data_IF_576951828899
#
_entry.id   IF_576951828899
#
_cell.length_a   1.000
_cell.length_b   1.000
_cell.length_c   1.000
_cell.angle_alpha   90.00
_cell.angle_beta   90.00
_cell.angle_gamma   90.00
#
_symmetry.space_group_name_H-M   'P 1'
#
loop_
_entity.id
_entity.type
_entity.pdbx_description
1 polymer ?
#
# COMPACT_ATOMS: atom_id res chain seq x y z
N UNK A 1 3.81 18.21 3.34
CA UNK A 1 4.35 17.52 2.27
C UNK A 1 5.11 16.07 2.49
N UNK A 2 4.63 15.14 1.74
CA UNK A 2 5.34 14.26 2.03
C UNK A 2 6.88 14.43 1.51
N UNK A 3 7.67 13.28 1.22
CA UNK A 3 8.85 13.32 0.64
C UNK A 3 8.59 11.74 -0.44
N UNK A 4 9.73 11.46 -1.41
CA UNK A 4 9.65 10.29 -2.13
C UNK A 4 10.69 9.77 -1.05
N UNK A 5 10.49 8.38 -1.96
CA UNK A 5 11.00 7.38 -0.69
C UNK A 5 12.67 7.30 -0.76
N UNK A 6 13.51 7.37 0.38
CA UNK A 6 14.89 6.57 0.96
C UNK A 6 15.16 5.37 0.41
N UNK A 7 16.55 4.94 0.21
CA UNK A 7 16.80 3.04 0.04
C UNK A 7 16.46 2.57 1.40
N UNK A 8 16.88 3.27 2.81
CA UNK A 8 15.99 2.94 4.00
C UNK A 8 14.44 2.86 4.04
N UNK A 9 13.74 3.75 3.43
CA UNK A 9 12.24 3.37 3.51
C UNK A 9 11.76 2.34 3.01
N UNK A 10 12.71 1.80 1.77
CA UNK A 10 12.45 0.19 0.63
C UNK A 10 12.76 -0.37 1.60
N UNK A 11 13.88 -0.66 2.37
CA UNK A 11 14.41 -1.08 3.22
C UNK A 11 13.60 -1.65 4.51
N UNK A 12 13.00 -1.08 5.08
CA UNK A 12 11.80 -1.08 6.09
C UNK A 12 10.33 -1.15 5.77
N UNK A 13 10.24 -1.08 4.37
CA UNK A 13 9.20 -2.00 3.50
C UNK A 13 8.96 -3.09 3.28
N UNK A 14 10.50 -3.62 3.44
CA UNK A 14 10.80 -4.90 2.98
C UNK A 14 11.47 -5.47 3.92
N UNK A 15 11.43 -4.96 5.23
CA UNK A 15 11.70 -5.41 6.38
C UNK A 15 10.43 -6.28 7.10
N UNK A 16 10.54 -7.36 8.41
CA UNK A 16 10.15 -7.69 9.11
C UNK A 16 9.99 -7.36 10.48
N UNK A 17 9.00 -6.32 10.94
CA UNK A 17 9.46 -5.37 12.50
C UNK A 17 10.36 -4.14 12.47
N UNK A 18 10.97 -4.08 11.70
CA UNK A 18 11.97 -3.05 11.60
C UNK A 18 11.44 -1.97 11.27
N UNK A 19 10.61 -1.28 11.70
CA UNK A 19 9.54 0.14 11.35
C UNK A 19 11.00 1.32 12.03
N UNK A 20 11.65 1.97 10.80
CA UNK A 20 12.25 2.64 11.06
C UNK A 20 12.06 4.30 11.47
N UNK A 21 10.75 4.14 12.02
CA UNK A 21 9.78 5.13 13.03
C UNK A 21 9.47 5.45 14.24
N UNK A 22 10.43 4.68 14.89
CA UNK A 22 10.32 5.05 16.17
C UNK A 22 10.65 6.04 16.93
N UNK A 23 11.31 7.17 17.16
CA UNK A 23 11.10 8.46 17.25
C UNK A 23 10.52 9.98 16.20
N UNK A 24 10.12 9.26 15.39
CA UNK A 24 9.70 10.71 14.76
C UNK A 24 8.01 10.93 15.02
N UNK A 25 7.76 11.88 15.95
CA UNK A 25 6.05 12.46 16.44
C UNK A 25 5.70 13.11 15.02
N UNK A 26 6.03 13.11 14.22
CA UNK A 26 5.67 13.42 12.96
C UNK A 26 4.91 12.64 11.74
N UNK A 27 5.08 11.33 11.90
CA UNK A 27 4.65 9.85 11.18
C UNK A 27 3.54 9.21 12.01
N UNK A 28 3.11 8.45 10.65
CA UNK A 28 2.03 7.82 11.61
C UNK A 28 2.63 6.58 10.70
N UNK A 29 2.14 5.51 11.47
CA UNK A 29 2.57 4.03 11.14
C UNK A 29 4.33 3.31 11.65
N UNK A 30 3.75 3.64 13.32
CA UNK A 30 5.16 3.36 14.23
C UNK A 30 5.86 1.75 13.94
N UNK A 31 4.84 1.27 13.88
CA UNK A 31 5.07 -0.79 13.91
C UNK A 31 5.58 -1.28 12.81
N UNK A 32 5.31 -0.61 11.44
CA UNK A 32 5.85 -1.39 9.76
C UNK A 32 4.41 -2.06 9.80
N UNK A 33 3.61 -2.17 10.47
CA UNK A 33 1.96 -3.22 9.91
C UNK A 33 1.42 -2.54 9.49
N UNK A 34 1.30 -1.34 9.13
CA UNK A 34 0.49 -0.78 8.32
C UNK A 34 0.58 -1.16 6.99
N UNK A 35 1.49 -0.91 6.69
CA UNK A 35 1.77 -1.10 5.09
C UNK A 35 1.29 -2.61 4.30
N UNK A 36 2.18 -3.79 5.36
CA UNK A 36 1.26 -5.13 5.72
C UNK A 36 0.29 -5.30 5.54
N UNK A 37 -0.82 -4.71 5.91
CA UNK A 37 -2.04 -4.84 5.62
C UNK A 37 -2.90 -4.91 4.35
N UNK A 38 -2.37 -4.71 3.10
CA UNK A 38 -2.38 -4.23 1.92
C UNK A 38 -2.62 -5.38 0.82
N UNK A 39 -1.34 -6.68 1.89
CA UNK A 39 -1.37 -7.83 1.37
C UNK A 39 -2.40 -8.94 1.57
N UNK A 40 -3.05 -8.80 2.24
CA UNK A 40 -4.99 -9.79 3.12
C UNK A 40 -5.76 -9.18 1.37
N UNK A 41 -5.55 -7.91 0.95
CA UNK A 41 -6.38 -7.67 -0.18
C UNK A 41 -6.45 -7.68 -1.50
N UNK A 42 -5.15 -7.57 -1.85
CA UNK A 42 -4.15 -7.54 -2.87
C UNK A 42 -2.96 -9.32 -3.01
N UNK A 43 -2.87 -9.44 -4.29
CA UNK A 43 -1.97 -10.13 -4.69
C UNK A 43 -1.33 -9.71 -5.18
N UNK A 44 -0.92 -8.87 -5.85
CA UNK A 44 0.46 -7.64 -6.40
C UNK A 44 -0.14 -6.21 -5.83
N UNK A 45 1.19 -6.06 -5.25
CA UNK A 45 0.93 -4.57 -4.94
C UNK A 45 2.15 -3.83 -5.61
N UNK A 46 2.21 -2.95 -6.81
CA UNK A 46 3.14 -1.75 -7.26
C UNK A 46 3.23 -0.21 -5.90
N UNK A 47 4.31 -0.12 -5.96
CA UNK A 47 4.80 1.10 -5.61
C UNK A 47 5.74 1.58 -6.48
N UNK A 48 5.39 3.08 -6.67
CA UNK A 48 5.92 4.23 -7.47
C UNK A 48 6.44 5.19 -6.51
N UNK A 49 7.98 5.36 -6.37
CA UNK A 49 8.06 7.14 -5.78
C UNK A 49 9.32 7.23 -5.90
N UNK A 50 9.47 8.38 -7.05
CA UNK A 50 10.28 8.93 -7.34
C UNK A 50 11.28 7.78 -8.13
N UNK A 51 12.77 7.56 -8.01
CA UNK A 51 13.03 6.84 -9.24
C UNK A 51 12.69 5.20 -8.75
N UNK A 52 11.96 5.10 -7.38
CA UNK A 52 12.09 3.75 -7.25
C UNK A 52 10.53 3.24 -7.78
N UNK A 53 10.44 1.61 -8.79
CA UNK A 53 9.68 1.54 -9.19
C UNK A 53 9.58 -0.39 -8.96
N UNK A 54 9.09 -0.82 -7.83
CA UNK A 54 8.85 -2.20 -7.24
C UNK A 54 7.58 -2.92 -7.15
N UNK A 55 7.66 -4.04 -7.05
CA UNK A 55 6.59 -4.61 -6.93
C UNK A 55 6.20 -6.11 -5.99
N UNK A 56 5.60 -6.20 -5.11
CA UNK A 56 5.54 -7.53 -4.52
C UNK A 56 4.41 -8.36 -4.91
N UNK A 57 4.48 -9.48 -5.70
CA UNK A 57 3.86 -10.21 -6.46
C UNK A 57 3.81 -11.77 -5.73
N UNK A 58 2.60 -11.76 -5.68
CA UNK A 58 2.61 -13.31 -5.01
C UNK A 58 2.18 -14.51 -6.07
N UNK A 59 2.21 -14.59 -7.18
CA UNK A 59 2.36 -15.25 -8.29
C UNK A 59 3.61 -15.61 -8.64
N UNK A 60 4.20 -14.91 -8.73
CA UNK A 60 5.69 -14.60 -9.49
C UNK A 60 6.86 -14.98 -8.44
N UNK A 61 6.64 -15.14 -6.95
CA UNK A 61 7.12 -15.69 -6.20
C UNK A 61 6.61 -17.12 -5.89
N UNK A 62 5.73 -17.48 -5.88
CA UNK A 62 5.21 -19.05 -5.91
C UNK A 62 5.67 -19.96 -6.94
N UNK A 63 6.54 -19.30 -8.09
CA UNK A 63 7.17 -20.37 -9.05
C UNK A 63 8.60 -20.86 -8.33
N UNK A 64 8.70 -22.00 -8.65
CA UNK A 64 9.91 -22.71 -8.51
C UNK A 64 10.94 -22.44 -9.56
N UNK A 65 12.51 -21.78 -8.98
CA UNK A 65 13.34 -21.86 -9.95
C UNK A 65 14.13 -22.90 -9.94
N UNK A 66 14.59 -23.69 -11.16
CA UNK A 66 15.37 -24.36 -11.36
C UNK A 66 16.68 -24.77 -10.72
N UNK A 67 17.19 -23.30 -10.46
CA UNK A 67 18.27 -23.24 -9.78
C UNK A 67 18.19 -23.70 -8.67
N UNK A 68 17.35 -23.58 -7.96
CA UNK A 68 17.02 -23.95 -6.45
C UNK A 68 17.19 -25.80 -6.74
N UNK A 69 17.15 -26.39 -7.46
CA UNK A 69 17.57 -27.84 -7.96
C UNK A 69 15.95 -28.50 -8.34
N UNK A 70 16.27 -29.71 -7.85
CA UNK A 70 14.70 -30.46 -8.35
C UNK A 70 13.29 -30.68 -7.61
N UNK A 71 12.87 -29.98 -7.98
CA UNK A 71 11.33 -29.35 -7.06
C UNK A 71 10.92 -31.09 -6.58
N UNK A 72 10.87 -31.90 -7.27
CA UNK A 72 9.96 -33.41 -6.86
C UNK A 72 11.10 -33.76 -5.39
N UNK A 73 12.83 -33.80 -5.90
CA UNK A 73 13.52 -34.06 -4.51
C UNK A 73 13.01 -33.40 -3.38
N UNK A 74 13.00 -31.74 -3.26
CA UNK A 74 11.99 -31.08 -2.22
C UNK A 74 11.18 -31.71 -1.41
N UNK A 75 10.38 -32.18 -2.80
CA UNK A 75 8.73 -32.01 -1.69
C UNK A 75 8.66 -33.37 -1.45
N UNK A 76 9.05 -34.40 -2.17
CA UNK A 76 9.70 -36.19 -1.53
C UNK A 76 10.52 -35.84 -0.09
N UNK A 77 11.35 -34.72 0.15
CA UNK A 77 12.04 -35.22 1.55
C UNK A 77 11.21 -33.88 2.17
N UNK A 78 10.57 -32.57 1.93
CA UNK A 78 9.05 -32.72 2.74
C UNK A 78 8.35 -33.53 3.36
N UNK A 79 7.73 -34.36 2.10
CA UNK A 79 6.90 -35.52 2.86
C UNK A 79 7.23 -36.32 3.58
N UNK A 80 8.54 -36.71 3.68
CA UNK A 80 9.13 -37.52 4.50
C UNK A 80 9.07 -36.80 5.85
N UNK A 81 9.42 -35.97 6.31
CA UNK A 81 9.33 -35.00 7.40
C UNK A 81 7.99 -34.69 8.01
N UNK A 82 7.16 -35.13 7.26
CA UNK A 82 5.79 -34.76 7.60
C UNK A 82 5.00 -32.84 7.45
N UNK A 83 6.17 -32.18 6.77
CA UNK A 83 5.74 -31.30 6.28
C UNK A 83 4.89 -30.80 5.23
N UNK A 84 4.20 -29.63 5.12
CA UNK A 84 3.71 -29.01 3.56
C UNK A 84 4.74 -29.05 2.65
N UNK A 85 4.45 -29.65 1.55
CA UNK A 85 4.83 -29.36 0.53
C UNK A 85 4.62 -28.17 -0.85
N UNK A 86 3.35 -27.18 -0.45
CA UNK A 86 3.45 -26.47 -1.10
C UNK A 86 4.53 -25.04 -1.03
N UNK A 87 4.95 -25.01 -2.14
CA UNK A 87 6.26 -24.29 -2.28
C UNK A 87 5.85 -23.04 -1.74
N UNK A 88 5.91 -22.04 -0.88
CA UNK A 88 5.71 -20.72 -0.56
C UNK A 88 6.86 -19.69 -0.24
N UNK A 89 7.01 -18.50 -0.93
CA UNK A 89 7.93 -17.79 -0.49
C UNK A 89 7.33 -16.59 0.54
N UNK A 90 7.71 -16.07 1.14
CA UNK A 90 7.93 -14.84 1.98
C UNK A 90 7.23 -13.30 1.02
N UNK A 91 6.60 -13.72 0.22
CA UNK A 91 6.42 -12.77 -1.04
C UNK A 91 6.15 -11.11 -0.35
N UNK A 92 5.84 -10.73 0.54
CA UNK A 92 5.37 -9.28 1.15
C UNK A 92 5.96 -8.88 1.39
N UNK A 93 7.99 -9.40 1.52
CA UNK A 93 8.95 -8.97 1.96
C UNK A 93 9.83 -8.85 0.45
N UNK A 94 9.93 -9.58 -0.60
CA UNK A 94 10.59 -9.68 -1.74
C UNK A 94 10.54 -8.80 -2.88
N UNK A 95 10.72 -7.45 -2.95
CA UNK A 95 10.85 -6.47 -3.71
C UNK A 95 11.00 -7.18 -5.19
N UNK A 96 10.89 -6.26 -5.96
CA UNK A 96 10.88 -7.24 -7.44
C UNK A 96 10.75 -5.85 -8.24
N UNK A 97 12.08 -5.63 -9.00
CA UNK A 97 12.13 -4.42 -10.06
C UNK A 97 11.23 -4.49 -10.99
N UNK A 98 10.12 -3.50 -11.68
CA UNK A 98 9.30 -3.22 -12.47
C UNK A 98 9.11 -2.01 -12.95
N UNK A 99 8.50 -1.96 -14.18
CA UNK A 99 8.05 -0.42 -14.34
C UNK A 99 6.19 -0.38 -14.15
N UNK A 100 5.37 0.61 -14.51
CA UNK A 100 4.05 1.01 -14.49
C UNK A 100 3.53 0.20 -15.47
N UNK A 101 2.41 -0.49 -15.15
CA UNK A 101 1.76 -0.94 -16.45
C UNK A 101 1.26 0.11 -17.46
N UNK A 102 1.34 -0.01 -18.56
CA UNK A 102 0.96 0.85 -19.81
C UNK A 102 -0.19 1.43 -19.48
N UNK A 103 -1.27 0.63 -18.90
CA UNK A 103 -2.85 0.76 -18.69
C UNK A 103 -2.93 1.86 -17.79
N UNK A 104 -2.00 1.74 -16.80
CA UNK A 104 -2.29 3.58 -15.76
C UNK A 104 -1.18 3.77 -15.90
N UNK A 105 0.07 4.00 -16.81
CA UNK A 105 1.08 4.91 -16.73
C UNK A 105 0.49 6.68 -16.99
N UNK A 106 -0.31 6.61 -17.62
CA UNK A 106 -0.78 7.81 -18.07
C UNK A 106 -1.64 8.46 -17.28
N UNK A 107 -2.01 7.97 -16.15
CA UNK A 107 -3.09 8.43 -15.12
C UNK A 107 -1.78 9.74 -14.48
N UNK A 108 -2.58 10.48 -14.20
CA UNK A 108 -2.32 11.92 -13.35
C UNK A 108 -1.57 12.30 -12.07
N UNK A 109 -2.38 10.99 -11.30
CA UNK A 109 -1.44 10.66 -10.03
C UNK A 109 -0.36 10.14 -10.21
N UNK A 110 0.20 9.44 -11.53
CA UNK A 110 1.94 9.22 -11.89
C UNK A 110 2.89 10.25 -12.50
N UNK A 111 2.33 11.19 -13.22
CA UNK A 111 2.77 11.96 -14.00
C UNK A 111 3.01 13.80 -13.35
N UNK A 112 1.63 13.55 -12.18
CA UNK A 112 1.70 14.78 -11.14
C UNK A 112 2.92 14.50 -10.05
N UNK A 113 3.90 15.81 -9.85
CA UNK A 113 4.78 15.79 -9.29
C UNK A 113 4.12 16.00 -7.61
N UNK A 114 3.11 16.27 -7.23
CA UNK A 114 2.66 16.44 -5.63
C UNK A 114 2.08 15.10 -5.46
N UNK A 115 2.23 14.31 -5.98
CA UNK A 115 1.72 13.19 -5.58
C UNK A 115 3.67 12.25 -5.15
N UNK A 116 4.08 11.83 -4.23
CA UNK A 116 5.36 11.10 -4.10
C UNK A 116 5.54 10.24 -3.86
N UNK A 117 4.46 9.58 -3.21
CA UNK A 117 4.74 7.98 -3.17
C UNK A 117 2.88 7.33 -3.78
N UNK A 118 3.07 6.25 -4.83
CA UNK A 118 1.63 5.62 -5.05
C UNK A 118 1.84 4.38 -5.00
N UNK A 119 0.65 4.11 -4.54
CA UNK A 119 0.57 2.10 -4.33
C UNK A 119 -1.02 1.73 -5.15
N UNK A 120 -0.46 0.90 -6.12
CA UNK A 120 -1.25 0.25 -6.85
C UNK A 120 -1.42 -1.07 -6.77
N UNK A 121 -2.67 -1.32 -6.30
CA UNK A 121 -3.53 -2.59 -5.41
C UNK A 121 -4.31 -3.90 -6.97
N UNK A 122 -3.69 -4.80 -7.16
CA UNK A 122 -4.64 -5.67 -7.65
C UNK A 122 -4.87 -6.41 -6.72
N UNK A 123 -6.40 -6.30 -6.61
CA UNK A 123 -7.26 -6.24 -5.16
C UNK A 123 -7.88 -7.46 -5.62
N UNK A 124 -8.54 -8.42 -4.90
CA UNK A 124 -8.97 -10.13 -4.96
C UNK A 124 -10.53 -9.84 -5.38
N UNK A 125 -11.07 -8.43 -4.17
CA UNK A 125 -12.72 -8.40 -4.20
C UNK A 125 -12.65 -6.87 -4.25
N UNK A 126 -12.39 -5.93 -5.68
CA UNK A 126 -12.70 -4.41 -5.65
C UNK A 126 -14.14 -4.17 -5.21
N UNK A 127 -15.26 -4.63 -5.39
CA UNK A 127 -16.42 -4.05 -4.79
C UNK A 127 -16.59 -4.01 -3.55
N UNK A 128 -16.30 -5.03 -2.70
CA UNK A 128 -16.18 -4.95 -1.14
C UNK A 128 -14.96 -3.83 -0.42
N UNK A 129 -13.69 -3.86 -1.52
CA UNK A 129 -13.27 -2.97 -0.87
C UNK A 129 -13.69 -1.47 -0.84
N UNK A 130 -14.32 -1.22 -1.92
CA UNK A 130 -15.30 0.22 -2.44
C UNK A 130 -16.01 0.46 -1.64
N UNK A 131 -16.62 -0.42 -1.20
CA UNK A 131 -17.99 -0.48 0.30
C UNK A 131 -17.42 0.16 1.35
N UNK A 132 -16.42 -0.96 1.34
CA UNK A 132 -15.89 -0.51 2.97
C UNK A 132 -14.71 0.50 3.35
N UNK A 133 -14.47 1.40 1.88
CA UNK A 133 -13.62 3.26 1.69
C UNK A 133 -15.17 4.03 2.11
N UNK A 134 -16.02 3.38 0.96
CA UNK A 134 -17.37 4.61 1.02
C UNK A 134 -17.62 4.67 2.22
N UNK A 135 -18.15 3.22 3.49
CA UNK A 135 -18.81 3.46 4.08
C UNK A 135 -17.35 4.11 5.54
N UNK A 136 -16.68 4.05 5.92
CA UNK A 136 -15.15 4.42 6.42
C UNK A 136 -15.25 6.06 6.14
N UNK A 137 -15.44 6.63 5.22
CA UNK A 137 -15.50 7.58 4.97
C UNK A 137 -17.21 8.56 4.53
N UNK A 138 -17.99 7.79 5.30
CA UNK A 138 -19.13 8.60 5.44
C UNK A 138 -18.92 9.19 6.56
N UNK A 139 -18.42 9.09 7.37
CA UNK A 139 -17.79 9.42 9.03
C UNK A 139 -16.76 10.08 8.39
N UNK A 140 -16.94 11.48 8.17
CA UNK A 140 -15.69 12.35 7.95
C UNK A 140 -14.85 12.63 8.82
N UNK A 141 -15.63 12.55 10.41
CA UNK A 141 -14.79 13.03 11.49
C UNK A 141 -13.31 11.53 11.49
N UNK A 142 -13.49 10.59 10.64
CA UNK A 142 -12.26 10.18 10.89
C UNK A 142 -11.26 10.78 10.39
N UNK A 143 -10.96 11.17 9.37
CA UNK A 143 -9.56 12.07 9.03
C UNK A 143 -9.68 13.27 9.89
N UNK A 144 -9.71 13.43 11.44
CA UNK A 144 -9.15 14.20 12.42
C UNK A 144 -8.65 12.95 12.97
N UNK A 145 -8.00 11.95 12.81
CA UNK A 145 -7.24 11.08 13.48
C UNK A 145 -6.34 10.47 12.51
N UNK A 146 -5.99 11.27 11.40
CA UNK A 146 -5.52 11.13 9.97
C UNK A 146 -4.59 12.12 10.37
N UNK A 147 -3.48 12.49 9.69
CA UNK A 147 -2.10 13.27 9.51
C UNK A 147 -2.28 13.84 8.50
N UNK A 148 -3.05 13.19 7.40
CA UNK A 148 -2.81 14.43 6.50
C UNK A 148 -3.94 14.99 6.40
N UNK A 149 -3.87 16.18 5.28
CA UNK A 149 -4.91 17.49 4.98
C UNK A 149 -6.45 17.10 4.81
N UNK A 150 -6.24 15.97 3.59
CA UNK A 150 -6.85 16.20 2.95
C UNK A 150 -6.98 14.55 2.21
N UNK A 151 -8.56 13.88 2.10
CA UNK A 151 -8.21 12.79 1.33
C UNK A 151 -9.95 12.31 0.52
N UNK A 152 -9.46 12.46 -0.91
CA UNK A 152 -10.10 12.27 -2.07
C UNK A 152 -10.06 10.79 -2.94
N UNK A 153 -11.36 10.59 -2.70
CA UNK A 153 -11.95 9.03 -3.59
C UNK A 153 -12.06 9.67 -4.64
N UNK A 154 -11.66 8.51 -5.87
CA UNK A 154 -12.04 8.83 -7.34
C UNK A 154 -12.75 7.58 -7.95
N UNK A 155 -13.82 7.40 -8.51
CA UNK A 155 -14.24 6.32 -8.92
C UNK A 155 -14.63 6.29 -10.36
N UNK A 156 -13.67 6.10 -11.14
CA UNK A 156 -13.90 5.66 -12.44
C UNK A 156 -13.91 7.23 -13.05
N UNK A 157 -12.32 8.06 -12.48
CA UNK A 157 -12.29 9.25 -12.79
C UNK A 157 -13.24 9.96 -12.45
N UNK A 158 -14.33 9.80 -12.06
CA UNK A 158 -15.39 10.75 -11.38
C UNK A 158 -14.96 10.56 -10.30
N UNK A 159 -14.85 12.41 -9.52
CA UNK A 159 -14.45 12.47 -8.04
C UNK A 159 -15.90 12.04 -7.02
N UNK A 160 -15.80 11.29 -6.21
CA UNK A 160 -17.02 11.01 -5.75
C UNK A 160 -17.40 11.33 -4.02
N UNK A 161 -15.61 11.32 -3.47
CA UNK A 161 -15.59 12.21 -2.18
C UNK A 161 -14.24 13.38 -2.18
N UNK A 162 -14.49 14.18 -1.49
CA UNK A 162 -13.60 14.99 -0.98
C UNK A 162 -14.01 15.55 0.19
N UNK A 163 -12.80 15.03 1.33
CA UNK A 163 -13.27 15.34 2.98
C UNK A 163 -11.41 16.15 3.17
N UNK A 164 -11.60 17.35 3.69
CA UNK A 164 -10.21 17.98 4.06
C UNK A 164 -10.69 18.60 5.06
N UNK A 165 -9.28 18.95 6.21
CA UNK A 165 -8.92 19.80 7.79
C UNK A 165 -8.52 20.68 6.97
N UNK A 166 -8.91 21.76 7.66
CA UNK A 166 -8.60 23.01 7.62
C UNK A 166 -8.16 23.67 9.23
N UNK A 167 -7.18 24.03 9.88
CA UNK A 167 -7.25 24.50 10.92
C UNK A 167 -6.75 25.97 10.85
N UNK A 168 -7.31 26.69 11.59
CA UNK A 168 -7.28 28.02 11.96
C UNK A 168 -7.65 28.72 12.93
N UNK A 169 -6.57 29.53 12.97
CA UNK A 169 -6.87 30.14 14.50
C UNK A 169 -6.75 28.83 15.90
N UNK A 170 -6.12 27.70 15.66
CA UNK A 170 -6.30 26.80 16.15
C UNK A 170 -7.63 25.81 16.57
N UNK A 171 -8.56 26.15 15.77
CA UNK A 171 -9.44 25.44 15.55
C UNK A 171 -9.41 25.05 14.14
N UNK A 172 -10.24 23.47 14.29
CA UNK A 172 -9.92 22.25 13.05
C UNK A 172 -11.27 21.68 12.84
N UNK A 173 -11.82 22.62 11.15
CA UNK A 173 -12.77 22.50 10.60
C UNK A 173 -12.40 21.27 10.03
N UNK A 174 -13.72 20.61 9.59
CA UNK A 174 -14.09 19.12 8.12
C UNK A 174 -14.38 19.46 7.41
N UNK A 175 -14.57 19.47 6.20
CA UNK A 175 -14.63 19.97 5.34
C UNK A 175 -14.96 18.39 4.13
N UNK A 176 -16.47 18.39 3.94
CA UNK A 176 -16.79 17.36 3.28
C UNK A 176 -17.71 17.68 1.42
N UNK A 177 -16.99 17.62 0.92
CA UNK A 177 -17.05 18.64 -0.83
C UNK A 177 -17.62 19.86 -0.39
N UNK A 178 -16.72 20.68 0.35
CA UNK A 178 -16.43 22.05 0.42
C UNK A 178 -17.66 22.56 1.86
N UNK A 179 -18.56 21.46 2.15
CA UNK A 179 -19.64 22.12 3.34
C UNK A 179 -18.77 21.15 4.82
N UNK A 180 -18.62 22.40 5.43
CA UNK A 180 -18.20 22.10 7.03
C UNK A 180 -19.39 21.01 7.95
N UNK A 181 -18.49 20.15 8.25
CA UNK A 181 -19.04 18.80 8.83
C UNK A 181 -19.00 18.75 10.28
N UNK A 182 -17.88 19.26 10.55
CA UNK A 182 -17.88 19.37 11.98
C UNK A 182 -16.32 21.00 12.10
N UNK A 183 -16.28 21.28 13.32
CA UNK A 183 -15.50 22.18 14.27
C UNK A 183 -14.82 21.77 15.23
#
# INVERSE_FOLDING_TARGET
KGKPFSDNDVESICSIGDGMKSNDEGQTGFKGIGFKSVFAHANLVIIKSGDFCFKFDREACNVWDPKWGNQNEWEETRRSKGKDVDFRMPWQVIPMNTSLPSEIAYLSVFCDSSFHVSTILKCKKVQSLQSAIESLFSEAQLILFLRCANVRIVINSTNKLCIEKKTLNGITSVYRNDEVISQ
#
